data_IF_101745131803
#
_entry.id   IF_101745131803
#
_cell.length_a   1.000
_cell.length_b   1.000
_cell.length_c   1.000
_cell.angle_alpha   90.00
_cell.angle_beta   90.00
_cell.angle_gamma   90.00
#
_symmetry.space_group_name_H-M   'P 1'
#
loop_
_entity.id
_entity.type
_entity.pdbx_description
1 polymer ?
#
# COMPACT_ATOMS: atom_id res chain seq x y z
N UNK A 1 -15.41 12.22 -4.31
CA UNK A 1 -13.64 11.88 -3.71
C UNK A 1 -12.98 12.59 -2.22
N UNK A 2 -14.09 12.31 -1.01
CA UNK A 2 -13.51 13.16 -0.07
C UNK A 2 -13.31 11.70 1.07
N UNK A 3 -13.34 10.71 0.60
CA UNK A 3 -13.15 9.54 1.65
C UNK A 3 -12.19 8.30 1.06
N UNK A 4 -11.01 8.57 -0.01
CA UNK A 4 -9.78 8.09 0.51
C UNK A 4 -8.72 8.44 1.31
N UNK A 5 -8.16 8.17 2.20
CA UNK A 5 -7.43 8.28 2.96
C UNK A 5 -5.94 7.40 2.55
N UNK A 6 -4.79 7.75 2.54
CA UNK A 6 -3.51 7.25 3.06
C UNK A 6 -2.80 7.29 4.30
N UNK A 7 -2.64 6.42 4.68
CA UNK A 7 -2.48 6.36 6.28
C UNK A 7 -0.90 6.71 6.47
N UNK A 8 0.02 6.98 6.03
CA UNK A 8 1.64 7.18 6.29
C UNK A 8 2.12 7.40 4.57
N UNK A 9 2.63 8.31 5.00
CA UNK A 9 3.73 8.46 3.96
C UNK A 9 4.86 8.66 4.20
N UNK A 10 5.88 8.03 4.25
CA UNK A 10 7.55 7.86 4.11
C UNK A 10 8.07 8.84 3.34
N UNK A 11 9.39 9.76 3.72
CA UNK A 11 10.28 10.70 3.27
C UNK A 11 11.61 10.64 3.39
N UNK A 12 12.25 9.67 2.64
CA UNK A 12 14.10 10.36 3.07
C UNK A 12 14.46 10.40 1.52
N UNK A 13 14.89 11.72 2.44
CA UNK A 13 15.93 13.04 0.69
C UNK A 13 14.63 12.50 0.20
N UNK A 14 14.94 12.43 -1.54
CA UNK A 14 14.16 12.67 -2.53
C UNK A 14 12.92 11.03 -2.52
N UNK A 15 13.18 9.48 -1.85
CA UNK A 15 12.56 8.90 -2.06
C UNK A 15 11.17 9.05 -1.10
N UNK A 16 9.91 9.37 -1.83
CA UNK A 16 8.66 9.04 -0.92
C UNK A 16 8.08 8.25 -1.18
N UNK A 17 7.14 7.49 -0.30
CA UNK A 17 6.77 6.23 -0.42
C UNK A 17 5.06 6.52 0.28
N UNK A 18 4.28 6.09 -0.40
CA UNK A 18 2.77 6.24 0.16
C UNK A 18 2.57 4.56 0.15
N UNK A 19 1.64 4.76 1.72
CA UNK A 19 1.92 3.38 2.59
C UNK A 19 -0.29 3.19 2.96
N UNK A 20 -0.66 2.77 2.46
CA UNK A 20 -1.59 1.77 3.20
C UNK A 20 -2.00 0.47 3.95
N UNK A 21 -1.95 0.96 5.17
CA UNK A 21 -2.30 -0.50 6.09
C UNK A 21 -3.91 -1.16 6.17
N UNK A 22 -3.58 -2.25 6.04
CA UNK A 22 -4.28 -3.23 6.97
C UNK A 22 -4.64 -3.99 7.15
N UNK A 23 -5.45 -5.32 8.29
CA UNK A 23 -5.26 -6.38 8.63
C UNK A 23 -4.50 -7.42 7.85
N UNK A 24 -5.99 -7.60 6.96
CA UNK A 24 -5.65 -8.98 5.96
C UNK A 24 -6.81 -8.72 4.82
N UNK A 25 -6.31 -9.24 3.62
CA UNK A 25 -6.61 -8.92 2.35
C UNK A 25 -7.88 -10.28 2.00
N UNK A 26 -8.91 -10.49 3.07
CA UNK A 26 -9.70 -11.28 2.87
C UNK A 26 -10.64 -11.60 1.25
N UNK A 27 -10.76 -10.40 0.86
CA UNK A 27 -11.60 -10.52 -0.43
C UNK A 27 -11.53 -9.51 -0.83
N UNK A 28 -12.25 -9.67 -2.44
CA UNK A 28 -11.68 -8.40 -3.63
C UNK A 28 -12.63 -6.98 -3.35
N UNK A 29 -13.47 -6.94 -2.72
CA UNK A 29 -14.41 -5.94 -2.04
C UNK A 29 -12.64 -5.29 -0.92
N UNK A 30 -12.57 -5.79 -0.48
CA UNK A 30 -11.51 -5.06 0.65
C UNK A 30 -10.19 -5.38 0.20
N UNK A 31 -9.79 -5.65 -0.97
CA UNK A 31 -8.54 -5.19 -1.81
C UNK A 31 -8.82 -4.09 -2.73
N UNK A 32 -9.78 -4.11 -3.18
CA UNK A 32 -10.13 -2.96 -4.27
C UNK A 32 -10.40 -1.89 -3.07
N UNK A 33 -10.87 -1.69 -2.05
CA UNK A 33 -10.82 -0.73 -0.87
C UNK A 33 -9.46 0.04 -0.28
N UNK A 34 -8.37 -1.09 -0.21
CA UNK A 34 -7.41 -0.88 0.57
C UNK A 34 -6.69 -0.39 -0.59
N UNK A 35 -6.77 -0.58 -1.79
CA UNK A 35 -5.80 -0.28 -2.96
C UNK A 35 -6.41 0.86 -3.69
N UNK A 36 -7.77 1.44 -3.07
CA UNK A 36 -8.46 2.58 -4.07
C UNK A 36 -7.85 3.92 -4.02
N UNK A 37 -7.06 4.30 -2.61
CA UNK A 37 -6.42 5.33 -2.32
C UNK A 37 -5.33 5.48 -2.86
N UNK A 38 -4.21 4.94 -3.02
CA UNK A 38 -2.94 4.48 -3.60
C UNK A 38 -3.30 4.52 -5.33
N UNK A 39 -4.87 4.37 -5.94
CA UNK A 39 -4.46 4.29 -7.12
C UNK A 39 -5.19 5.51 -7.92
N UNK A 40 -5.73 6.45 -6.85
CA UNK A 40 -6.11 8.05 -6.93
C UNK A 40 -4.54 8.67 -7.42
N UNK A 41 -3.51 8.47 -6.85
CA UNK A 41 -2.67 9.39 -6.29
C UNK A 41 -2.14 9.50 -8.23
N UNK A 42 -2.15 10.71 -8.93
CA UNK A 42 -1.62 10.84 -10.14
C UNK A 42 0.06 10.44 -10.48
N UNK A 43 1.06 10.42 -9.83
CA UNK A 43 1.95 10.17 -9.98
C UNK A 43 2.84 8.87 -10.12
N UNK A 44 3.98 8.82 -9.97
CA UNK A 44 4.98 7.24 -9.99
C UNK A 44 6.20 6.93 -9.08
N UNK A 45 5.85 7.63 -8.00
CA UNK A 45 6.37 7.21 -6.42
C UNK A 45 6.24 5.82 -6.11
N UNK A 46 7.06 5.20 -5.53
CA UNK A 46 6.62 4.26 -4.49
C UNK A 46 4.87 4.05 -3.61
N UNK A 47 4.38 3.23 -4.28
CA UNK A 47 3.21 2.90 -3.34
C UNK A 47 3.16 1.49 -2.73
N UNK A 48 2.68 1.09 -1.70
CA UNK A 48 2.81 0.10 -1.28
C UNK A 48 1.34 -0.50 0.02
N UNK A 49 0.80 -1.53 -0.23
CA UNK A 49 -0.23 -1.87 0.63
C UNK A 49 0.74 -3.20 1.88
N UNK A 50 0.65 -2.34 3.27
CA UNK A 50 1.41 -3.44 4.34
C UNK A 50 0.06 -4.08 4.88
N UNK A 51 0.56 -5.43 5.47
CA UNK A 51 -0.77 -6.48 5.75
C UNK A 51 -0.30 -7.39 6.61
N UNK A 52 -1.20 -7.87 7.42
CA UNK A 52 -0.58 -9.28 8.15
C UNK A 52 -0.72 -10.38 7.74
N UNK A 53 -0.94 -10.58 6.54
CA UNK A 53 -1.21 -11.63 5.64
C UNK A 53 -0.46 -12.80 5.74
N UNK A 54 -0.27 -13.85 5.92
CA UNK A 54 0.75 -14.58 5.79
C UNK A 54 1.62 -15.04 4.69
N UNK A 55 0.65 -14.35 3.95
CA UNK A 55 1.28 -14.67 2.10
C UNK A 55 1.15 -13.61 1.52
N UNK A 56 2.76 -13.33 0.47
CA UNK A 56 2.71 -11.92 -0.42
C UNK A 56 1.40 -12.21 -1.72
N UNK A 57 0.97 -10.54 -1.76
CA UNK A 57 -0.27 -10.91 -3.01
C UNK A 57 1.42 -10.33 -4.42
N UNK A 58 0.90 -10.68 -5.01
CA UNK A 58 1.36 -10.25 -6.39
C UNK A 58 1.40 -8.23 -6.36
N UNK A 59 2.06 -7.77 -6.77
CA UNK A 59 1.95 -6.11 -7.52
C UNK A 59 0.19 -6.12 -8.46
N UNK A 60 -0.08 -5.05 -7.78
CA UNK A 60 -1.54 -4.59 -8.71
C UNK A 60 -1.40 -3.41 -8.84
N UNK A 61 -1.29 -2.81 -10.51
CA UNK A 61 -1.41 -1.52 -10.77
C UNK A 61 0.23 -0.69 -10.13
N UNK A 62 1.48 -1.22 -10.06
CA UNK A 62 2.48 -0.95 -9.61
C UNK A 62 2.70 -0.82 -8.12
N UNK A 63 1.51 -1.11 -7.52
CA UNK A 63 1.47 -1.34 -5.84
C UNK A 63 1.48 -2.38 -5.33
N UNK A 64 2.96 -2.66 -4.50
CA UNK A 64 3.40 -3.32 -4.22
C UNK A 64 2.48 -4.02 -2.56
N UNK A 65 2.31 -5.56 -2.63
CA UNK A 65 2.11 -5.64 -1.64
C UNK A 65 3.37 -6.12 -0.37
N UNK A 66 3.41 -5.59 0.52
CA UNK A 66 4.35 -6.38 1.70
C UNK A 66 3.91 -7.02 3.18
N UNK A 67 3.95 -8.03 3.91
CA UNK A 67 4.01 -8.08 5.01
C UNK A 67 4.53 -7.17 5.89
N UNK A 68 4.00 -6.96 6.99
CA UNK A 68 4.16 -5.87 8.04
C UNK A 68 5.35 -6.12 8.83
N UNK A 69 6.03 -7.61 8.20
CA UNK A 69 6.99 -7.86 9.85
C UNK A 69 8.37 -7.48 8.20
N UNK A 70 8.30 -7.62 7.36
CA UNK A 70 9.20 -7.52 6.39
C UNK A 70 9.31 -6.23 5.97
N UNK A 71 8.55 -4.90 6.58
CA UNK A 71 8.21 -3.66 5.85
C UNK A 71 9.97 -2.81 6.02
N UNK A 72 10.53 -3.20 6.79
CA UNK A 72 12.48 -3.27 7.52
C UNK A 72 13.46 -3.43 6.29
N UNK A 73 12.73 -4.53 5.20
CA UNK A 73 13.77 -4.99 4.48
C UNK A 73 13.53 -3.95 3.42
N UNK A 74 12.87 -2.95 2.70
CA UNK A 74 12.05 -2.12 1.66
C UNK A 74 12.21 -0.80 1.86
N UNK A 75 12.28 -0.39 2.94
CA UNK A 75 12.05 1.43 3.50
C UNK A 75 12.98 1.98 4.01
#
# INVERSE_FOLDING_TARGET
MRDKEVDFVAKKGERLIYLQCTYVLVDEQTIRREYAPLEAIPDNYEKMVISLDDVSFPSNNGIRHIQAWKLLDVI
#
